data_IF_620187616832
#
_entry.id   IF_620187616832
#
_cell.length_a   1.000
_cell.length_b   1.000
_cell.length_c   1.000
_cell.angle_alpha   90.00
_cell.angle_beta   90.00
_cell.angle_gamma   90.00
#
_symmetry.space_group_name_H-M   'P 1'
#
loop_
_entity.id
_entity.type
_entity.pdbx_description
1 polymer ?
#
# COMPACT_ATOMS: atom_id res chain seq x y z
N UNK A 1 18.44 22.29 13.89
CA UNK A 1 17.47 21.14 14.44
C UNK A 1 17.11 20.82 13.15
N UNK A 2 17.25 19.60 12.69
CA UNK A 2 16.35 19.07 11.47
C UNK A 2 15.09 18.30 11.69
N UNK A 3 14.05 18.78 11.96
CA UNK A 3 13.13 18.00 12.74
C UNK A 3 12.28 16.97 12.46
N UNK A 4 12.57 16.31 12.98
CA UNK A 4 12.02 14.66 12.91
C UNK A 4 10.94 14.77 11.91
N UNK A 5 10.70 15.26 10.82
CA UNK A 5 9.49 14.81 10.00
C UNK A 5 9.03 13.51 9.91
N UNK A 6 7.94 12.90 10.71
CA UNK A 6 7.21 11.79 10.79
C UNK A 6 7.07 11.36 9.71
N UNK A 7 7.33 10.49 8.82
CA UNK A 7 7.16 10.45 7.06
C UNK A 7 5.76 9.26 7.26
N UNK A 8 4.33 10.66 7.43
CA UNK A 8 3.35 9.97 7.10
C UNK A 8 3.11 10.17 6.05
N UNK A 9 2.65 9.00 5.15
CA UNK A 9 2.14 8.90 3.89
C UNK A 9 0.38 9.28 3.99
N UNK A 10 -0.04 9.88 3.02
CA UNK A 10 -1.22 9.85 3.02
C UNK A 10 -1.90 8.68 2.12
N UNK A 11 -2.67 7.92 2.70
CA UNK A 11 -3.03 6.18 2.84
C UNK A 11 -3.99 6.42 0.76
N UNK A 12 -4.56 8.05 1.09
CA UNK A 12 -5.42 7.92 -0.46
C UNK A 12 -4.85 8.40 -1.67
N UNK A 13 -3.96 8.92 -1.34
CA UNK A 13 -3.09 9.87 -2.47
C UNK A 13 -2.42 8.11 -2.85
N UNK A 14 -1.58 7.92 -1.77
CA UNK A 14 -0.60 6.49 -2.55
C UNK A 14 -1.55 5.38 -2.59
N UNK A 15 -2.98 4.96 -2.44
CA UNK A 15 -3.69 4.05 -2.99
C UNK A 15 -4.23 4.61 -4.42
N UNK A 16 -4.45 6.24 -4.35
CA UNK A 16 -4.97 6.31 -5.48
C UNK A 16 -3.98 6.34 -6.65
N UNK A 17 -3.07 6.45 -6.03
CA UNK A 17 -1.64 6.17 -7.34
C UNK A 17 -1.66 4.92 -8.01
N UNK A 18 -1.36 3.95 -7.13
CA UNK A 18 -1.42 2.51 -7.16
C UNK A 18 -2.77 2.18 -8.50
N UNK A 19 -4.15 2.67 -8.44
CA UNK A 19 -4.99 2.14 -9.06
C UNK A 19 -5.09 2.85 -10.22
N UNK A 20 -4.34 4.49 -10.21
CA UNK A 20 -4.58 4.78 -12.00
C UNK A 20 -3.66 4.19 -12.82
N UNK A 21 -2.73 2.88 -12.67
CA UNK A 21 -1.91 3.08 -13.39
C UNK A 21 -1.86 1.18 -13.95
N UNK A 22 -3.21 0.87 -13.08
CA UNK A 22 -3.72 -0.42 -13.65
C UNK A 22 -4.65 -0.32 -14.64
N UNK A 23 -4.22 -1.70 -15.71
CA UNK A 23 -5.30 -1.66 -17.47
C UNK A 23 -5.88 -2.39 -16.90
N UNK A 24 -7.22 -2.40 -17.42
CA UNK A 24 -8.22 -3.82 -17.84
C UNK A 24 -7.88 -4.44 -18.83
N UNK A 25 -7.67 -5.96 -18.31
CA UNK A 25 -6.99 -6.92 -18.78
C UNK A 25 -8.51 -6.53 -20.31
N UNK A 26 -7.76 -7.26 -21.29
CA UNK A 26 -9.31 -7.89 -22.37
C UNK A 26 -10.37 -8.47 -22.46
N UNK A 27 -10.15 -9.13 -21.39
CA UNK A 27 -11.26 -10.24 -20.74
C UNK A 27 -12.06 -10.16 -19.98
N UNK A 28 -11.72 -9.08 -19.71
CA UNK A 28 -12.06 -8.73 -17.97
C UNK A 28 -13.90 -7.71 -18.11
N UNK A 29 -14.58 -8.20 -17.33
CA UNK A 29 -15.88 -7.34 -17.85
C UNK A 29 -15.58 -6.01 -16.94
N UNK A 30 -16.23 -4.62 -16.72
CA UNK A 30 -15.92 -3.71 -16.68
C UNK A 30 -16.66 -3.61 -14.63
N UNK A 31 -17.44 -4.92 -14.52
CA UNK A 31 -18.24 -5.11 -12.77
C UNK A 31 -16.85 -5.94 -12.12
N UNK A 32 -16.03 -6.89 -13.30
CA UNK A 32 -14.79 -7.43 -12.01
C UNK A 32 -13.95 -7.02 -12.19
N UNK A 33 -13.69 -5.87 -13.53
CA UNK A 33 -12.17 -4.57 -13.38
C UNK A 33 -13.12 -3.69 -11.95
N UNK A 34 -13.55 -2.98 -11.84
CA UNK A 34 -14.32 -2.35 -10.99
C UNK A 34 -14.30 -2.67 -9.44
N UNK A 35 -14.55 -4.00 -9.53
CA UNK A 35 -14.59 -4.83 -7.78
C UNK A 35 -12.96 -5.12 -8.02
N UNK A 36 -12.02 -5.17 -8.88
CA UNK A 36 -10.21 -5.40 -8.05
C UNK A 36 -10.02 -3.78 -8.23
N UNK A 37 -10.37 -3.10 -8.75
CA UNK A 37 -9.73 -1.70 -8.58
C UNK A 37 -10.18 -0.80 -6.91
N UNK A 38 -11.27 -1.31 -6.42
CA UNK A 38 -11.91 -1.56 -5.55
C UNK A 38 -10.85 -2.11 -4.45
N UNK A 39 -10.90 -3.20 -4.52
CA UNK A 39 -10.23 -4.80 -3.40
C UNK A 39 -8.85 -3.59 -3.17
N UNK A 40 -8.25 -3.09 -4.74
CA UNK A 40 -6.62 -2.98 -4.61
C UNK A 40 -6.60 -1.75 -3.83
N UNK A 41 -7.47 -0.74 -3.99
CA UNK A 41 -7.82 0.62 -3.57
C UNK A 41 -7.69 0.56 -1.70
N UNK A 42 -8.54 -0.27 -1.25
CA UNK A 42 -9.02 -0.54 0.19
C UNK A 42 -7.43 -1.06 0.90
N UNK A 43 -7.38 -2.38 0.37
CA UNK A 43 -6.00 -3.29 0.54
C UNK A 43 -5.00 -2.29 1.26
N UNK A 44 -4.70 -1.27 -0.19
CA UNK A 44 -3.74 -0.42 0.03
C UNK A 44 -3.72 1.12 0.85
N UNK A 45 -5.05 1.24 1.13
CA UNK A 45 -5.36 2.11 1.75
C UNK A 45 -5.46 1.71 3.23
N UNK A 46 -6.09 0.74 3.96
CA UNK A 46 -5.84 0.08 5.26
C UNK A 46 -4.10 -0.49 5.58
N UNK A 47 -2.98 -0.73 4.63
CA UNK A 47 -1.95 -0.83 5.08
C UNK A 47 -1.11 0.46 4.96
N UNK A 48 -1.46 1.08 4.74
CA UNK A 48 -0.44 2.91 5.07
C UNK A 48 -0.97 3.13 6.22
N UNK A 49 -2.49 3.19 6.47
CA UNK A 49 -2.92 3.83 7.69
C UNK A 49 -2.01 2.86 8.57
N UNK A 50 -2.18 1.76 8.77
CA UNK A 50 -1.35 0.83 9.76
C UNK A 50 0.17 1.23 9.94
N UNK A 51 0.47 1.45 8.52
CA UNK A 51 2.17 2.05 8.83
C UNK A 51 1.93 2.73 9.15
N UNK A 52 1.11 4.11 9.03
CA UNK A 52 1.63 5.07 9.38
C UNK A 52 1.51 5.21 11.18
N UNK A 53 0.31 4.22 11.75
CA UNK A 53 0.00 4.19 13.31
C UNK A 53 1.44 3.49 13.84
N UNK A 54 2.11 2.67 13.13
CA UNK A 54 3.57 1.82 13.84
C UNK A 54 4.35 2.62 13.47
N UNK A 55 4.76 3.48 13.23
CA UNK A 55 5.36 4.91 12.89
C UNK A 55 5.03 5.83 14.00
N UNK A 56 4.21 5.63 14.25
CA UNK A 56 3.40 6.66 15.68
C UNK A 56 3.90 5.94 16.89
N UNK A 57 3.86 4.63 16.66
CA UNK A 57 4.53 3.61 18.12
C UNK A 57 5.56 3.77 18.88
N UNK A 58 6.45 3.42 17.86
CA UNK A 58 7.87 2.89 18.32
C UNK A 58 9.16 3.25 17.10
N UNK A 59 10.36 3.09 18.00
CA UNK A 59 11.37 4.03 17.78
C UNK A 59 12.11 3.16 16.77
N UNK A 60 13.10 4.51 15.65
CA UNK A 60 13.64 4.18 14.43
C UNK A 60 14.48 3.12 13.95
N UNK A 61 14.93 2.82 14.92
CA UNK A 61 16.27 1.35 14.36
C UNK A 61 15.50 -0.16 13.80
N UNK A 62 14.15 -0.89 13.91
CA UNK A 62 13.62 -1.63 13.77
C UNK A 62 12.72 -1.37 12.43
N UNK A 63 12.92 -0.19 11.65
CA UNK A 63 11.83 0.03 10.84
C UNK A 63 12.26 -0.67 9.26
N UNK A 64 13.20 -0.32 9.29
CA UNK A 64 13.74 -0.69 7.25
C UNK A 64 13.16 -2.10 7.20
N UNK A 65 13.79 -2.93 8.18
CA UNK A 65 13.43 -4.64 8.30
C UNK A 65 12.03 -4.92 7.57
N UNK A 66 11.57 -4.08 9.02
CA UNK A 66 9.61 -4.65 8.59
C UNK A 66 9.32 -4.22 7.90
N UNK A 67 9.33 -2.81 7.35
CA UNK A 67 8.91 -2.41 5.66
C UNK A 67 8.87 -2.99 4.79
N UNK A 68 10.44 -3.27 4.54
CA UNK A 68 10.94 -4.54 3.74
C UNK A 68 10.20 -5.86 3.67
N UNK A 69 9.37 -6.69 4.93
CA UNK A 69 8.92 -8.02 5.13
C UNK A 69 7.71 -7.57 4.81
N UNK A 70 6.72 -6.12 4.83
CA UNK A 70 5.73 -5.82 4.33
C UNK A 70 5.38 -5.49 2.99
N UNK A 71 6.29 -4.99 2.63
CA UNK A 71 6.50 -5.14 0.91
C UNK A 71 6.62 -6.23 0.50
N UNK A 72 7.60 -7.22 0.68
CA UNK A 72 7.82 -8.47 0.07
C UNK A 72 6.04 -9.18 0.33
N UNK A 73 5.71 -9.16 1.35
CA UNK A 73 4.34 -9.72 1.77
C UNK A 73 3.04 -9.01 0.14
N UNK A 74 3.07 -7.98 0.08
CA UNK A 74 2.07 -7.19 -0.67
C UNK A 74 2.62 -7.99 -2.10
N UNK A 75 3.90 -7.90 -2.29
CA UNK A 75 4.38 -8.30 -3.75
C UNK A 75 4.39 -9.72 -4.17
N UNK A 76 4.34 -10.72 -2.91
CA UNK A 76 4.53 -12.02 -2.94
C UNK A 76 3.22 -12.75 -2.79
N UNK A 77 1.86 -11.95 -2.72
CA UNK A 77 0.75 -12.45 -2.70
C UNK A 77 0.35 -11.80 -4.35
N UNK A 78 1.14 -11.27 -5.06
CA UNK A 78 0.87 -10.95 -6.64
C UNK A 78 1.45 -11.89 -7.35
N UNK A 79 3.06 -12.81 -6.82
CA UNK A 79 3.26 -13.40 -8.11
C UNK A 79 3.64 -14.51 -7.95
N UNK A 80 2.72 -15.37 -6.70
CA UNK A 80 2.32 -16.72 -6.79
C UNK A 80 1.74 -17.54 -7.95
N UNK A 81 2.04 -18.19 -8.61
CA UNK A 81 1.52 -18.63 -9.99
C UNK A 81 0.35 -19.31 -9.90
#
# INVERSE_FOLDING_TARGET
>A
MLSEDKLQIDPTEFAMTIIRNTQKEPKTTNTQFIKQQLTLYLETYYLIKDFNHLEISQMDQMKQKQISELFDKILSGRFQP
#
